data_IF_094073538833
#
_entry.id   IF_094073538833
#
_cell.length_a   1.000
_cell.length_b   1.000
_cell.length_c   1.000
_cell.angle_alpha   90.00
_cell.angle_beta   90.00
_cell.angle_gamma   90.00
#
_symmetry.space_group_name_H-M   'P 1'
#
loop_
_entity.id
_entity.type
_entity.pdbx_description
1 polymer ?
#
# COMPACT_ATOMS: atom_id res chain seq x y z
N UNK A 1 -2.19 -16.84 -1.78
CA UNK A 1 -0.98 -17.38 -1.86
C UNK A 1 -0.04 -17.64 -0.71
N UNK A 2 1.02 -18.16 -0.33
CA UNK A 2 1.52 -17.76 0.37
C UNK A 2 2.58 -16.29 0.25
N UNK A 3 3.38 -15.41 0.99
CA UNK A 3 3.82 -14.45 0.49
C UNK A 3 4.92 -14.52 -0.32
N UNK A 4 5.50 -15.98 0.63
CA UNK A 4 7.21 -16.22 0.19
C UNK A 4 7.26 -16.34 -1.06
N UNK A 5 6.11 -17.59 -1.10
CA UNK A 5 5.53 -17.97 -2.85
C UNK A 5 5.80 -16.90 -4.05
N UNK A 6 4.64 -15.92 -3.66
CA UNK A 6 4.76 -14.17 -4.55
C UNK A 6 5.87 -13.58 -5.21
N UNK A 7 6.86 -13.32 -3.61
CA UNK A 7 7.98 -12.95 -3.73
C UNK A 7 9.08 -13.78 -4.56
N UNK A 8 8.93 -15.27 -4.28
CA UNK A 8 9.98 -16.23 -5.69
C UNK A 8 9.67 -15.86 -7.09
N UNK A 9 8.08 -15.75 -7.48
CA UNK A 9 7.82 -15.40 -8.42
C UNK A 9 8.41 -14.30 -9.13
N UNK A 10 7.65 -13.32 -8.22
CA UNK A 10 8.52 -11.66 -8.16
C UNK A 10 9.76 -11.71 -8.31
N UNK A 11 10.62 -12.02 -7.75
CA UNK A 11 12.05 -12.06 -7.92
C UNK A 11 12.42 -13.18 -8.78
N UNK A 12 11.72 -14.01 -9.65
CA UNK A 12 12.35 -14.50 -11.07
C UNK A 12 11.85 -13.80 -12.23
N UNK A 13 10.46 -13.10 -12.11
CA UNK A 13 9.94 -11.87 -13.15
C UNK A 13 11.27 -10.91 -13.55
N UNK A 14 11.16 -10.37 -12.17
CA UNK A 14 11.96 -9.08 -12.11
C UNK A 14 13.08 -8.70 -12.10
N UNK A 15 13.73 -9.80 -11.93
CA UNK A 15 15.68 -9.56 -11.58
C UNK A 15 16.08 -10.60 -12.46
N UNK A 16 15.23 -12.05 -12.75
CA UNK A 16 15.99 -12.94 -13.59
C UNK A 16 15.65 -12.89 -15.15
N UNK A 17 14.18 -12.92 -15.65
CA UNK A 17 13.90 -12.80 -17.02
C UNK A 17 13.99 -11.32 -17.52
N UNK A 18 15.06 -11.62 -18.57
CA UNK A 18 15.11 -10.26 -19.33
C UNK A 18 13.50 -9.62 -20.02
N UNK A 19 13.27 -8.38 -20.42
CA UNK A 19 12.18 -7.73 -20.34
C UNK A 19 11.56 -8.67 -22.08
N UNK A 20 12.23 -8.79 -22.75
CA UNK A 20 12.05 -9.16 -23.91
C UNK A 20 11.31 -10.97 -24.33
N UNK A 21 11.87 -11.86 -22.69
CA UNK A 21 11.38 -13.40 -22.51
C UNK A 21 9.97 -12.35 -22.02
N UNK A 22 10.32 -12.07 -20.45
CA UNK A 22 9.18 -11.18 -19.93
C UNK A 22 7.98 -11.08 -20.32
N UNK A 23 7.86 -10.11 -21.07
CA UNK A 23 6.64 -9.25 -21.76
C UNK A 23 6.38 -10.02 -23.05
N UNK A 24 7.14 -11.12 -23.33
CA UNK A 24 7.20 -11.64 -25.10
C UNK A 24 5.62 -12.77 -24.67
N UNK A 25 4.57 -12.97 -25.93
CA UNK A 25 3.99 -13.77 -26.01
C UNK A 25 3.83 -14.88 -25.66
N UNK A 26 4.03 -15.67 -25.54
CA UNK A 26 4.88 -16.84 -24.72
C UNK A 26 4.37 -16.82 -23.25
N UNK A 27 5.10 -15.70 -23.03
CA UNK A 27 4.69 -15.34 -21.39
C UNK A 27 3.57 -14.94 -20.83
N UNK A 28 2.75 -14.09 -21.95
CA UNK A 28 1.64 -13.57 -21.81
C UNK A 28 0.57 -15.09 -21.91
N UNK A 29 0.61 -15.57 -22.91
CA UNK A 29 0.26 -17.14 -22.58
C UNK A 29 0.37 -18.10 -21.94
N UNK A 30 1.35 -18.13 -21.37
CA UNK A 30 1.10 -18.56 -20.02
C UNK A 30 0.76 -18.00 -18.87
N UNK A 31 0.93 -16.87 -18.55
CA UNK A 31 -0.22 -16.04 -17.95
C UNK A 31 -1.30 -16.31 -17.71
N UNK A 32 -1.88 -16.42 -18.68
CA UNK A 32 -3.36 -16.44 -19.43
C UNK A 32 -3.79 -17.70 -18.91
N UNK A 33 -3.25 -18.91 -18.61
CA UNK A 33 -3.75 -20.23 -18.69
C UNK A 33 -3.90 -20.16 -16.92
N UNK A 34 -2.83 -19.39 -16.69
CA UNK A 34 -2.68 -19.69 -14.70
C UNK A 34 -3.75 -18.52 -13.97
N UNK A 35 -3.83 -17.14 -14.41
CA UNK A 35 -4.64 -16.38 -14.11
C UNK A 35 -5.79 -15.74 -15.03
N UNK A 36 -6.17 -16.32 -16.24
CA UNK A 36 -7.33 -16.26 -17.35
C UNK A 36 -7.35 -15.25 -17.71
N UNK A 37 -8.36 -14.26 -18.12
CA UNK A 37 -8.46 -13.11 -19.23
C UNK A 37 -8.25 -11.71 -17.82
N UNK A 38 -7.80 -12.16 -16.50
CA UNK A 38 -7.52 -11.01 -15.56
C UNK A 38 -6.09 -10.31 -16.05
N UNK A 39 -5.76 -11.17 -16.97
CA UNK A 39 -3.61 -10.15 -17.09
C UNK A 39 -4.54 -9.66 -18.35
N UNK A 40 -5.94 -9.58 -19.22
CA UNK A 40 -5.77 -8.52 -20.11
C UNK A 40 -6.44 -7.71 -19.55
N UNK A 41 -7.39 -7.81 -18.71
CA UNK A 41 -8.21 -7.04 -18.16
C UNK A 41 -7.53 -5.74 -17.29
N UNK A 42 -6.14 -6.27 -16.81
CA UNK A 42 -5.36 -5.33 -16.21
C UNK A 42 -4.60 -4.94 -17.11
N UNK A 43 -4.04 -4.89 -18.21
CA UNK A 43 -3.16 -4.39 -19.08
C UNK A 43 -3.94 -3.30 -20.06
N UNK A 44 -4.87 -3.44 -19.89
CA UNK A 44 -6.25 -3.19 -20.50
C UNK A 44 -6.62 -1.55 -19.93
N UNK A 45 -7.13 -2.40 -18.24
CA UNK A 45 -6.96 -0.79 -17.07
C UNK A 45 -5.84 -0.21 -17.10
N UNK A 46 -4.83 -0.84 -17.10
CA UNK A 46 -3.58 0.22 -16.77
C UNK A 46 -3.34 0.97 -18.11
N UNK A 47 -3.66 0.76 -19.25
CA UNK A 47 -3.53 1.75 -20.43
C UNK A 47 -4.30 2.86 -20.62
N UNK A 48 -5.42 2.74 -19.88
CA UNK A 48 -6.94 3.35 -19.63
C UNK A 48 -7.04 4.26 -18.67
N UNK A 49 -6.00 4.08 -17.71
CA UNK A 49 -5.67 4.54 -16.10
C UNK A 49 -6.02 6.10 -16.16
N UNK A 50 -5.13 7.06 -17.23
CA UNK A 50 -5.71 8.63 -17.51
C UNK A 50 -6.66 9.05 -17.60
N UNK A 51 -7.68 7.96 -17.81
CA UNK A 51 -9.07 7.94 -18.79
C UNK A 51 -10.43 7.46 -17.31
N UNK A 52 -9.90 7.17 -16.42
CA UNK A 52 -10.96 6.37 -15.68
C UNK A 52 -10.71 7.32 -14.52
N UNK A 53 -12.55 6.88 -14.62
CA UNK A 53 -13.18 7.79 -13.44
C UNK A 53 -13.61 7.30 -12.40
N UNK A 54 -13.54 8.22 -10.85
CA UNK A 54 -13.25 7.38 -9.78
C UNK A 54 -14.18 6.18 -9.47
N UNK A 55 -15.68 6.10 -9.96
CA UNK A 55 -16.12 5.15 -9.94
C UNK A 55 -16.05 4.12 -10.67
N UNK A 56 -15.49 3.72 -11.69
CA UNK A 56 -14.71 2.83 -12.57
C UNK A 56 -13.72 2.54 -12.02
N UNK A 57 -12.86 3.80 -11.35
CA UNK A 57 -11.78 2.66 -10.21
C UNK A 57 -12.39 1.70 -9.64
N UNK A 58 -13.15 2.43 -8.10
CA UNK A 58 -13.40 1.43 -7.21
C UNK A 58 -14.16 0.39 -7.70
N UNK A 59 -15.12 0.22 -9.12
CA UNK A 59 -15.87 -0.78 -9.60
C UNK A 59 -14.71 -2.08 -10.07
N UNK A 60 -13.48 -1.71 -10.88
CA UNK A 60 -12.39 -2.22 -10.53
C UNK A 60 -11.73 -2.92 -9.86
N UNK A 61 -11.52 -2.10 -8.96
CA UNK A 61 -10.88 -2.50 -7.18
C UNK A 61 -11.57 -3.27 -6.71
N UNK A 62 -12.64 -3.29 -6.62
CA UNK A 62 -13.75 -4.17 -5.49
C UNK A 62 -13.82 -5.40 -6.30
N UNK A 63 -13.58 -5.62 -7.49
CA UNK A 63 -13.59 -6.89 -8.14
C UNK A 63 -12.48 -7.94 -8.16
N UNK A 64 -10.88 -6.94 -7.87
CA UNK A 64 -10.00 -7.25 -7.87
C UNK A 64 -9.63 -8.43 -6.72
N UNK A 65 -9.45 -10.12 -6.95
CA UNK A 65 -8.81 -10.61 -5.78
C UNK A 65 -8.01 -9.85 -5.19
N UNK A 66 -7.90 -10.38 -3.66
CA UNK A 66 -7.09 -9.81 -2.75
C UNK A 66 -5.90 -11.05 -2.61
N UNK A 67 -4.60 -10.58 -2.86
CA UNK A 67 -3.77 -11.86 -3.26
C UNK A 67 -3.25 -12.22 -1.82
N UNK A 68 -3.19 -11.40 -0.91
CA UNK A 68 -2.91 -12.05 0.31
C UNK A 68 -4.15 -11.87 1.18
N UNK A 69 -4.41 -12.74 1.87
CA UNK A 69 -5.58 -12.69 2.67
C UNK A 69 -5.62 -12.10 4.09
N UNK A 70 -4.52 -11.90 4.61
CA UNK A 70 -4.24 -10.77 5.58
C UNK A 70 -3.40 -10.17 5.24
N UNK A 71 -2.22 -9.61 5.08
CA UNK A 71 -1.44 -8.64 5.19
C UNK A 71 -0.29 -8.45 4.12
N UNK A 72 -0.03 -7.59 3.15
CA UNK A 72 0.93 -7.22 2.29
C UNK A 72 2.31 -7.41 2.97
N UNK A 73 2.05 -6.77 4.29
CA UNK A 73 3.31 -6.30 5.61
C UNK A 73 3.96 -7.59 5.73
N UNK A 74 5.35 -7.25 5.62
CA UNK A 74 5.80 -8.38 6.26
C UNK A 74 6.71 -8.45 8.10
N UNK A 75 6.87 -9.27 8.35
CA UNK A 75 6.80 -9.28 10.05
C UNK A 75 7.90 -8.06 10.24
N UNK A 76 9.38 -8.47 9.19
CA UNK A 76 10.01 -7.20 9.44
C UNK A 76 9.57 -5.42 10.25
N UNK A 77 8.83 -5.68 8.53
CA UNK A 77 8.10 -3.87 8.21
C UNK A 77 7.03 -3.75 9.42
N UNK A 78 6.29 -4.71 10.08
CA UNK A 78 5.27 -4.63 11.02
C UNK A 78 6.29 -4.23 12.58
N UNK A 79 7.31 -4.94 12.71
CA UNK A 79 7.69 -4.42 13.85
C UNK A 79 8.86 -3.34 13.99
N UNK A 80 8.70 -2.93 12.43
CA UNK A 80 9.58 -1.64 12.53
C UNK A 80 8.72 -0.45 13.09
N UNK A 81 7.25 -0.45 12.21
CA UNK A 81 5.71 0.30 12.39
C UNK A 81 6.21 0.31 13.79
N UNK A 82 5.81 -0.80 14.64
CA UNK A 82 5.66 -0.65 16.37
C UNK A 82 6.92 0.19 16.53
N UNK A 83 7.63 0.07 16.74
CA UNK A 83 9.33 0.70 16.71
C UNK A 83 8.98 2.72 16.29
N UNK A 84 8.93 2.77 15.37
CA UNK A 84 9.02 3.41 15.03
C UNK A 84 8.01 4.76 15.07
N UNK A 85 6.18 4.03 15.60
CA UNK A 85 5.50 5.12 15.86
C UNK A 85 5.54 5.70 17.22
N UNK A 86 5.06 6.96 17.06
CA UNK A 86 5.18 8.20 18.19
C UNK A 86 3.89 8.27 18.88
N UNK A 87 3.81 9.80 19.65
CA UNK A 87 2.43 9.92 20.89
C UNK A 87 1.45 8.67 20.93
N UNK A 88 0.61 9.03 21.16
CA UNK A 88 -0.68 8.60 21.54
C UNK A 88 -1.61 7.84 20.94
N UNK A 89 -1.71 8.30 19.84
CA UNK A 89 -3.19 8.02 18.77
C UNK A 89 -2.21 7.74 17.27
N UNK A 90 -3.04 6.76 16.54
CA UNK A 90 -2.40 6.31 15.39
C UNK A 90 -3.68 5.90 14.45
N UNK A 91 -3.25 6.49 13.35
CA UNK A 91 -4.10 6.30 12.30
C UNK A 91 -3.89 5.07 11.06
N UNK A 92 -4.29 4.36 10.56
CA UNK A 92 -3.70 3.04 9.17
C UNK A 92 -5.12 3.46 8.31
N UNK A 93 -4.37 4.31 6.92
CA UNK A 93 -4.91 4.48 5.91
C UNK A 93 -4.80 3.40 4.63
N UNK A 94 -5.92 2.51 4.82
CA UNK A 94 -6.37 1.75 3.79
C UNK A 94 -5.72 0.33 4.59
N UNK A 95 -6.52 0.54 5.72
CA UNK A 95 -6.14 -0.87 6.63
C UNK A 95 -6.46 -1.87 6.24
N UNK A 96 -7.52 -2.16 5.41
CA UNK A 96 -7.42 -3.59 4.87
C UNK A 96 -8.66 -4.07 5.63
N UNK A 97 -7.77 -5.62 5.79
CA UNK A 97 -8.23 -6.38 7.03
C UNK A 97 -8.14 -5.97 8.12
N UNK A 98 -7.75 -4.84 8.64
CA UNK A 98 -7.62 -5.06 10.05
C UNK A 98 -6.29 -5.42 10.95
N UNK A 99 -5.51 -6.69 9.88
CA UNK A 99 -4.66 -7.12 10.36
C UNK A 99 -3.62 -6.57 11.39
N UNK A 100 -2.70 -5.57 10.41
CA UNK A 100 -1.63 -4.64 10.72
C UNK A 100 -2.31 -4.16 12.24
N UNK A 101 -3.10 -3.25 11.98
CA UNK A 101 -4.19 -2.85 13.52
C UNK A 101 -4.19 -3.77 14.14
N UNK A 102 -4.34 -5.38 14.53
CA UNK A 102 -4.28 -6.06 15.15
C UNK A 102 -2.90 -6.36 15.78
N UNK A 103 -2.01 -6.69 15.10
CA UNK A 103 -0.88 -6.35 15.74
C UNK A 103 -0.36 -5.29 16.24
N UNK A 104 -0.54 -3.83 15.56
CA UNK A 104 -0.09 -2.77 16.62
C UNK A 104 -0.63 -3.13 17.63
N UNK A 105 -2.04 -3.55 17.99
CA UNK A 105 -3.15 -3.35 19.17
C UNK A 105 -2.12 -3.90 20.27
N UNK A 106 -1.45 -5.18 19.72
CA UNK A 106 -0.81 -6.10 20.75
C UNK A 106 1.07 -5.51 21.14
N UNK A 107 1.55 -4.96 20.20
CA UNK A 107 2.37 -4.27 20.35
C UNK A 107 2.70 -3.02 21.37
N UNK A 108 1.61 -1.82 20.85
CA UNK A 108 1.66 -0.93 21.33
C UNK A 108 0.16 -0.78 22.32
N UNK A 109 -0.28 -1.27 23.48
CA UNK A 109 -1.86 -1.24 23.92
C UNK A 109 -1.80 -0.01 24.59
N UNK A 110 -1.16 0.75 25.40
CA UNK A 110 -1.68 2.09 24.74
C UNK A 110 -1.80 3.15 24.12
N UNK A 111 -1.40 2.76 22.70
CA UNK A 111 -1.67 3.57 22.04
C UNK A 111 -3.36 3.31 21.38
N UNK A 112 -4.02 4.45 21.29
CA UNK A 112 -5.28 4.66 20.67
C UNK A 112 -5.07 4.49 18.78
N UNK A 113 -5.36 3.43 18.64
CA UNK A 113 -5.57 2.82 16.71
C UNK A 113 -6.69 3.24 15.95
N UNK A 114 -6.78 3.94 15.14
CA UNK A 114 -7.96 3.66 14.33
C UNK A 114 -7.61 3.55 12.87
N UNK A 115 -8.14 2.64 12.47
CA UNK A 115 -8.49 1.72 11.24
C UNK A 115 -8.86 3.00 9.46
N UNK A 116 -8.84 3.14 8.68
CA UNK A 116 -9.69 4.07 7.34
C UNK A 116 -9.62 3.05 6.08
N UNK A 117 -10.14 2.81 5.40
CA UNK A 117 -10.64 1.91 4.29
C UNK A 117 -11.64 2.33 2.87
N UNK A 118 -11.60 2.08 1.97
CA UNK A 118 -12.80 2.36 0.78
C UNK A 118 -13.72 1.16 1.68
N UNK A 119 -13.28 0.58 1.74
CA UNK A 119 -14.69 -0.82 2.53
C UNK A 119 -14.12 -1.39 3.77
N UNK A 120 -14.86 -1.09 4.86
CA UNK A 120 -14.84 -1.95 5.81
C UNK A 120 -15.83 -2.66 5.73
N UNK A 121 -15.33 -4.12 5.93
CA UNK A 121 -16.40 -5.15 5.86
C UNK A 121 -16.49 -5.59 7.74
N UNK A 122 -17.75 -6.28 8.12
CA UNK A 122 -17.94 -6.74 9.34
C UNK A 122 -16.90 -7.61 10.12
N UNK A 123 -15.83 -8.46 9.31
CA UNK A 123 -14.67 -9.43 9.75
C UNK A 123 -13.38 -8.84 10.38
N UNK A 124 -13.14 -7.42 9.46
CA UNK A 124 -12.10 -5.98 9.88
C UNK A 124 -12.50 -5.51 11.00
N UNK A 125 -13.59 -5.43 11.20
CA UNK A 125 -14.37 -5.02 12.83
C UNK A 125 -13.98 -6.03 13.93
N UNK A 126 -14.33 -7.33 13.82
CA UNK A 126 -14.62 -8.36 14.46
C UNK A 126 -12.87 -8.90 14.86
N UNK A 127 -11.89 -8.96 13.57
CA UNK A 127 -10.70 -9.12 13.86
C UNK A 127 -9.87 -8.22 14.95
N UNK A 128 -10.32 -7.02 15.27
CA UNK A 128 -9.55 -6.01 15.73
C UNK A 128 -10.27 -5.08 17.09
N UNK A 129 -11.31 -6.08 17.83
CA UNK A 129 -12.43 -5.30 19.08
C UNK A 129 -11.69 -3.99 19.80
N UNK A 130 -12.26 -3.19 19.54
CA UNK A 130 -12.04 -2.00 20.59
C UNK A 130 -11.07 -1.05 19.63
N UNK A 131 -10.70 -1.02 18.64
CA UNK A 131 -10.03 -0.33 17.33
C UNK A 131 -11.34 0.36 16.62
N UNK A 132 -11.41 1.70 16.27
CA UNK A 132 -12.11 2.75 15.85
C UNK A 132 -11.71 1.90 13.95
N UNK A 133 -13.20 1.69 13.39
CA UNK A 133 -13.22 1.73 12.08
C UNK A 133 -13.89 2.47 11.12
N UNK A 134 -13.46 3.26 9.94
CA UNK A 134 -14.25 4.37 9.21
C UNK A 134 -14.24 4.12 8.09
N UNK A 135 -15.04 3.82 7.17
CA UNK A 135 -15.15 4.11 5.31
C UNK A 135 -14.53 5.37 5.21
N UNK A 136 -13.21 5.25 4.32
CA UNK A 136 -12.88 6.95 3.83
C UNK A 136 -11.94 6.94 2.43
N UNK A 137 -11.89 7.78 1.75
CA UNK A 137 -10.94 8.02 1.11
C UNK A 137 -9.62 8.67 1.06
N UNK A 138 -8.75 7.77 0.78
CA UNK A 138 -7.41 8.57 0.95
C UNK A 138 -7.28 9.94 0.57
N UNK A 139 -7.88 10.46 -0.52
CA UNK A 139 -7.62 11.64 -1.39
C UNK A 139 -8.52 12.63 -0.60
N UNK A 140 -9.27 12.18 0.92
CA UNK A 140 -10.34 13.42 1.14
C UNK A 140 -10.69 12.54 2.83
N UNK A 141 -9.49 12.61 3.81
CA UNK A 141 -9.52 12.13 5.09
C UNK A 141 -10.51 13.07 5.47
N UNK A 142 -11.33 12.63 6.14
CA UNK A 142 -12.51 13.07 6.99
C UNK A 142 -12.19 13.59 8.51
N UNK A 143 -10.90 13.71 8.77
CA UNK A 143 -10.14 14.37 10.30
C UNK A 143 -9.51 15.45 9.83
N UNK A 144 -9.95 16.27 10.87
CA UNK A 144 -8.84 17.46 10.98
C UNK A 144 -7.54 17.62 11.16
N UNK A 145 -6.78 18.15 10.90
CA UNK A 145 -5.36 18.83 10.59
C UNK A 145 -4.54 18.22 11.98
N UNK A 146 -3.58 17.40 11.22
CA UNK A 146 -2.83 16.56 12.69
C UNK A 146 -3.83 16.28 13.51
N UNK A 147 -4.76 15.44 13.01
CA UNK A 147 -5.67 14.74 14.54
C UNK A 147 -5.16 13.34 14.86
N UNK A 148 -3.94 12.89 14.16
CA UNK A 148 -3.25 11.79 14.49
C UNK A 148 -1.72 11.60 15.13
N UNK A 149 -0.92 11.47 15.72
CA UNK A 149 0.43 11.62 16.31
C UNK A 149 1.29 10.80 15.57
N UNK A 150 0.58 9.82 14.98
CA UNK A 150 1.64 8.85 13.94
C UNK A 150 0.11 8.24 12.81
N UNK A 151 0.50 8.72 11.47
CA UNK A 151 -0.19 7.92 10.45
C UNK A 151 0.36 7.37 9.85
N UNK A 152 -0.10 6.28 9.16
CA UNK A 152 0.48 4.84 8.74
C UNK A 152 -0.10 4.78 7.12
N UNK A 153 0.42 4.54 6.26
CA UNK A 153 -0.25 3.64 5.01
C UNK A 153 0.73 2.74 4.40
N UNK A 154 0.55 1.76 4.01
CA UNK A 154 1.25 0.76 3.54
C UNK A 154 0.68 0.08 2.42
N UNK A 155 1.03 -0.33 1.52
CA UNK A 155 0.56 -1.36 0.54
C UNK A 155 -0.92 -0.76 -0.53
N UNK A 156 -0.46 0.99 -0.56
CA UNK A 156 -2.28 1.67 -0.71
C UNK A 156 -1.74 3.00 -1.51
N UNK A 157 -0.06 3.46 -1.77
CA UNK A 157 -0.05 4.69 -2.52
C UNK A 157 0.28 4.21 -4.07
N UNK A 158 0.34 2.84 -3.99
CA UNK A 158 0.72 2.43 -5.03
C UNK A 158 -0.13 1.77 -6.39
N UNK A 159 -1.43 1.93 -5.78
CA UNK A 159 -3.12 2.10 -6.10
C UNK A 159 -3.31 3.42 -6.58
N UNK A 160 -2.76 4.50 -5.79
CA UNK A 160 -3.99 5.80 -5.97
C UNK A 160 -3.68 6.58 -7.16
N UNK A 161 -4.81 7.00 -8.07
CA UNK A 161 -4.48 7.91 -9.26
C UNK A 161 -4.07 9.42 -9.07
N UNK A 162 -4.73 10.18 -8.07
CA UNK A 162 -3.93 11.20 -7.56
C UNK A 162 -3.20 11.10 -6.27
N UNK A 163 -1.88 10.66 -6.39
CA UNK A 163 -0.45 10.40 -5.25
C UNK A 163 -0.09 11.17 -4.34
N UNK A 164 -0.05 12.57 -5.43
CA UNK A 164 -0.14 13.55 -4.85
C UNK A 164 -1.03 14.41 -3.85
N UNK A 165 -2.20 14.86 -4.21
CA UNK A 165 -3.29 14.75 -2.96
C UNK A 165 -3.95 13.66 -2.12
N UNK A 166 -3.96 12.32 -2.12
CA UNK A 166 -2.90 11.44 -0.72
C UNK A 166 -1.95 11.85 -0.43
N UNK A 167 -1.10 11.92 -0.69
CA UNK A 167 0.43 12.07 -0.01
C UNK A 167 -0.53 13.55 0.85
N UNK A 168 -0.56 14.43 0.66
CA UNK A 168 -0.81 15.72 1.19
C UNK A 168 -2.07 15.53 2.64
N UNK A 169 -2.68 14.61 2.03
CA UNK A 169 -4.03 14.48 2.49
C UNK A 169 -3.04 13.57 4.19
N UNK A 170 -2.68 12.83 3.91
CA UNK A 170 -1.70 11.82 5.12
C UNK A 170 -0.88 12.98 5.47
N UNK A 171 -0.41 13.91 5.28
CA UNK A 171 0.75 14.89 6.00
C UNK A 171 -0.27 16.08 6.68
N UNK A 172 -1.31 16.16 6.43
CA UNK A 172 -2.49 17.47 6.50
C UNK A 172 -2.35 16.55 8.16
N UNK A 173 -3.44 15.38 8.12
CA UNK A 173 -3.96 14.63 9.24
C UNK A 173 -2.70 14.00 10.32
N UNK A 174 -1.45 13.93 9.93
CA UNK A 174 -0.32 13.63 10.68
C UNK A 174 0.38 14.60 11.72
N UNK A 175 -0.03 14.68 12.63
CA UNK A 175 0.38 15.53 14.18
C UNK A 175 2.00 15.70 14.33
N UNK A 176 2.52 14.13 14.01
CA UNK A 176 4.50 14.22 14.74
C UNK A 176 4.74 13.06 13.52
N UNK A 177 4.66 11.97 13.41
CA UNK A 177 4.93 11.08 12.29
C UNK A 177 4.01 10.66 11.62
N UNK A 178 4.34 10.62 9.51
CA UNK A 178 3.86 9.82 8.39
C UNK A 178 4.99 9.02 8.50
N UNK A 179 4.35 7.16 8.40
CA UNK A 179 5.35 6.33 7.92
C UNK A 179 4.22 5.44 6.58
N UNK A 180 5.01 5.51 5.54
CA UNK A 180 4.49 5.00 4.57
C UNK A 180 5.76 3.48 3.89
N UNK A 181 4.65 2.52 3.40
CA UNK A 181 5.26 1.81 3.22
C UNK A 181 5.06 1.55 1.54
N UNK A 182 5.74 0.99 1.10
CA UNK A 182 5.22 0.66 -0.49
C UNK A 182 6.05 -0.33 -1.07
N UNK A 183 5.66 -1.48 -2.25
CA UNK A 183 6.71 -2.13 -2.36
C UNK A 183 7.49 -1.62 -3.27
N UNK A 184 8.74 -2.47 -3.23
CA UNK A 184 9.90 -2.14 -3.96
C UNK A 184 9.89 -3.43 -5.14
N UNK A 185 9.09 -2.40 -6.07
CA UNK A 185 9.08 -3.64 -7.54
C UNK A 185 9.60 -2.59 -9.19
N UNK A 186 9.73 -3.28 -9.73
CA UNK A 186 9.58 -2.91 -11.06
C UNK A 186 8.24 -2.83 -12.16
N UNK A 187 8.10 -1.92 -12.96
CA UNK A 187 7.04 -1.91 -13.59
C UNK A 187 7.20 -3.21 -14.98
N UNK A 188 5.98 -4.58 -15.37
CA UNK A 188 6.12 -5.21 -16.05
C UNK A 188 5.09 -4.94 -16.75
N UNK A 189 5.06 -5.65 -18.46
CA UNK A 189 3.56 -5.35 -19.07
C UNK A 189 2.47 -6.39 -18.63
N UNK A 190 2.52 -7.56 -18.42
CA UNK A 190 1.52 -8.50 -17.96
C UNK A 190 1.86 -8.93 -16.25
N UNK A 191 0.37 -8.24 -15.62
CA UNK A 191 0.40 -8.26 -14.48
C UNK A 191 -0.76 -8.78 -13.97
N UNK A 192 -0.86 -9.38 -12.46
CA UNK A 192 -1.95 -9.51 -12.10
C UNK A 192 -2.13 -8.46 -10.81
N UNK A 193 -1.86 -7.33 -10.89
CA UNK A 193 -1.26 -6.58 -9.81
C UNK A 193 -1.81 -5.20 -10.47
N UNK A 194 -3.00 -5.01 -9.56
CA UNK A 194 -3.54 -3.49 -10.34
C UNK A 194 -2.54 -2.08 -9.64
N UNK A 195 -1.45 -2.26 -9.53
CA UNK A 195 -0.23 -1.22 -9.11
C UNK A 195 -0.52 -0.01 -10.64
N UNK A 196 -0.18 1.34 -10.03
CA UNK A 196 -0.01 2.03 -10.82
C UNK A 196 1.20 2.80 -10.64
N UNK A 197 1.86 2.87 -9.88
CA UNK A 197 2.87 3.61 -9.28
C UNK A 197 3.88 2.30 -8.64
N UNK A 198 5.04 2.40 -9.58
CA UNK A 198 6.28 1.51 -9.60
C UNK A 198 7.72 2.03 -8.74
N UNK A 199 8.30 1.38 -7.66
CA UNK A 199 9.01 2.34 -6.79
C UNK A 199 10.60 1.01 -6.95
N UNK A 200 11.11 0.67 -7.80
CA UNK A 200 12.34 -0.20 -8.10
C UNK A 200 13.52 0.62 -7.46
N UNK A 201 13.56 1.39 -6.52
CA UNK A 201 14.60 2.27 -5.76
C UNK A 201 14.01 3.13 -4.74
N UNK A 202 14.72 2.85 -3.40
CA UNK A 202 14.39 4.09 -2.30
C UNK A 202 14.59 5.54 -3.09
N UNK A 203 15.24 5.72 -3.69
CA UNK A 203 15.19 7.23 -4.52
C UNK A 203 14.10 7.24 -5.35
N UNK A 204 13.98 6.30 -5.88
CA UNK A 204 12.71 6.58 -7.15
C UNK A 204 11.08 6.70 -6.70
N UNK A 205 10.87 6.45 -4.69
CA UNK A 205 9.89 6.73 -4.24
C UNK A 205 10.21 8.02 -3.62
N UNK A 206 11.55 8.92 -3.02
CA UNK A 206 11.29 9.98 -2.60
C UNK A 206 11.03 11.04 -3.98
N UNK A 207 11.08 10.80 -5.32
CA UNK A 207 10.88 11.25 -5.96
C UNK A 207 9.28 11.86 -6.04
N UNK A 208 8.60 10.58 -5.50
CA UNK A 208 6.71 10.89 -5.42
C UNK A 208 6.59 11.98 -4.02
N UNK A 209 7.59 11.20 -3.22
CA UNK A 209 7.23 12.38 -2.20
C UNK A 209 7.74 14.26 -1.67
N UNK A 210 8.24 14.49 -2.55
CA UNK A 210 9.05 15.20 -2.67
C UNK A 210 7.67 16.61 -2.24
N UNK A 211 7.73 18.03 -1.52
CA UNK A 211 9.42 18.01 -0.85
C UNK A 211 9.64 17.12 0.31
N UNK A 212 11.13 16.35 0.40
CA UNK A 212 11.16 15.40 1.58
C UNK A 212 11.56 16.45 2.36
N UNK A 213 11.65 16.34 4.22
CA UNK A 213 11.70 16.76 4.99
C UNK A 213 12.83 16.31 5.33
N UNK A 214 13.97 17.03 5.48
CA UNK A 214 15.42 17.03 6.47
C UNK A 214 15.37 15.36 7.44
N UNK A 215 14.44 15.80 8.12
CA UNK A 215 14.01 14.16 9.31
C UNK A 215 13.16 13.15 8.84
N UNK A 216 13.84 12.96 7.45
CA UNK A 216 13.07 11.66 7.12
C UNK A 216 14.08 10.56 7.37
N UNK A 217 13.38 9.23 7.01
CA UNK A 217 14.45 8.16 7.08
C UNK A 217 13.97 7.43 5.47
N UNK A 218 14.81 6.58 4.82
CA UNK A 218 14.00 5.26 3.82
C UNK A 218 15.12 4.67 3.84
N UNK A 219 14.31 3.35 4.06
CA UNK A 219 15.16 1.96 3.88
C UNK A 219 14.54 0.83 2.99
N UNK A 220 14.98 -0.07 2.46
CA UNK A 220 14.44 -1.29 2.08
C UNK A 220 14.16 -2.31 3.36
N UNK A 221 13.03 -3.10 3.40
CA UNK A 221 12.83 -3.81 4.26
C UNK A 221 12.08 -4.87 4.06
N UNK A 222 12.79 -5.72 3.56
CA UNK A 222 12.23 -7.18 2.47
C UNK A 222 12.34 -7.13 1.19
N UNK A 223 11.36 -6.87 0.70
CA UNK A 223 10.97 -6.78 -0.34
C UNK A 223 9.80 -5.13 -0.73
N UNK A 224 10.44 -4.25 0.42
CA UNK A 224 9.31 -2.97 0.41
C UNK A 224 10.08 -1.58 1.03
N UNK A 225 9.88 -0.53 0.27
CA UNK A 225 10.78 0.69 0.80
C UNK A 225 9.73 1.08 1.69
N UNK A 226 10.31 0.73 3.17
CA UNK A 226 9.84 1.70 4.05
C UNK A 226 10.59 3.15 3.93
N UNK A 227 9.58 4.40 4.58
CA UNK A 227 9.96 5.39 4.63
C UNK A 227 9.40 5.92 5.88
N UNK A 228 9.78 6.65 6.62
CA UNK A 228 8.89 7.76 7.54
C UNK A 228 9.80 9.06 7.62
N UNK A 229 8.80 10.39 7.85
CA UNK A 229 9.03 11.47 7.63
C UNK A 229 8.57 12.39 9.28
N UNK A 230 9.45 13.35 9.87
CA UNK A 230 8.46 14.26 10.97
C UNK A 230 8.11 14.97 10.73
N UNK A 231 6.64 15.23 11.27
CA UNK A 231 5.64 16.67 10.45
C UNK A 231 6.50 17.18 11.59
N UNK A 232 6.89 18.73 11.24
CA UNK A 232 7.49 19.85 11.83
C UNK A 232 6.03 20.63 11.81
N UNK A 233 5.83 21.26 12.61
CA UNK A 233 4.96 22.19 12.76
C UNK A 233 5.02 23.15 13.52
#
# INVERSE_FOLDING_TARGET
MRRETTNAIRTVLEEVLPPFVRDSAAMRWLFRRHWGRLVDDLEDFRARIPFVTPEEYRDVYARLPRVQSETDNSIACMDRIARDMVGETALDVGCGTGYLLHVLAERRPAMKLTGVDFIIDDETRKRAPGIAFQEANIETLPFADGAFDTVICTHVLEHILDFRKALDELRRVAAKRLIIVVPQEREYRFTFNPHLHFFPYPHSFLRYVTPVPPSHRIASVGRDIYYYEDIGR
#
